data_IF_019953773184
#
_entry.id   IF_019953773184
#
_cell.length_a   1.000
_cell.length_b   1.000
_cell.length_c   1.000
_cell.angle_alpha   90.00
_cell.angle_beta   90.00
_cell.angle_gamma   90.00
#
_symmetry.space_group_name_H-M   'P 1'
#
loop_
_entity.id
_entity.type
_entity.pdbx_description
1 polymer ?
#
# COMPACT_ATOMS: atom_id res chain seq x y z
N UNK A 1 22.93 -17.48 64.35
CA UNK A 1 23.34 -16.56 63.97
C UNK A 1 22.38 -16.49 62.60
N UNK A 2 21.66 -15.57 62.33
CA UNK A 2 20.66 -15.72 61.25
C UNK A 2 21.24 -14.87 60.20
N UNK A 3 21.39 -15.68 58.87
CA UNK A 3 21.69 -15.35 57.63
C UNK A 3 20.22 -14.83 56.75
N UNK A 4 20.14 -13.49 56.31
CA UNK A 4 18.97 -13.56 55.69
C UNK A 4 19.39 -13.65 54.28
N UNK A 5 18.88 -14.08 53.46
CA UNK A 5 19.15 -14.11 52.17
C UNK A 5 18.54 -12.88 51.45
N UNK A 6 19.16 -11.98 50.75
CA UNK A 6 18.53 -11.20 50.03
C UNK A 6 18.26 -11.93 48.52
N UNK A 7 16.88 -11.22 48.49
CA UNK A 7 16.23 -12.08 47.04
C UNK A 7 16.05 -10.48 46.14
N UNK A 8 17.05 -10.95 45.29
CA UNK A 8 17.44 -10.09 44.18
C UNK A 8 16.24 -9.88 43.07
N UNK A 9 15.20 -9.11 42.99
CA UNK A 9 14.34 -8.99 42.12
C UNK A 9 14.90 -8.37 41.06
N UNK A 10 14.50 -9.24 40.08
CA UNK A 10 15.41 -8.59 38.47
C UNK A 10 13.91 -8.21 37.52
N UNK A 11 13.69 -6.96 37.82
CA UNK A 11 12.93 -6.65 36.86
C UNK A 11 13.12 -6.51 35.30
N UNK A 12 12.68 -7.04 34.37
CA UNK A 12 12.68 -7.49 33.34
C UNK A 12 11.98 -6.17 32.79
N UNK A 13 12.29 -4.97 32.55
CA UNK A 13 11.90 -3.98 31.95
C UNK A 13 12.38 -4.08 30.74
N UNK A 14 10.74 -4.96 29.93
CA UNK A 14 10.48 -5.10 28.75
C UNK A 14 10.60 -3.64 28.05
N UNK A 15 11.55 -2.75 27.04
CA UNK A 15 11.48 -1.72 26.68
C UNK A 15 10.88 -2.19 25.43
N UNK A 16 9.45 -2.11 25.15
CA UNK A 16 8.75 -1.90 24.03
C UNK A 16 9.44 -0.71 23.03
N UNK A 17 10.67 -0.41 22.35
CA UNK A 17 11.24 0.45 21.55
C UNK A 17 10.04 0.53 20.27
N UNK A 18 9.55 1.74 20.74
CA UNK A 18 9.03 2.23 19.44
C UNK A 18 9.95 2.66 18.37
N UNK A 19 10.51 1.55 18.01
CA UNK A 19 11.27 1.93 16.50
C UNK A 19 10.80 3.28 15.92
N UNK A 20 10.96 4.21 15.48
CA UNK A 20 10.09 5.00 14.31
C UNK A 20 11.11 4.30 13.38
N UNK A 21 9.75 4.38 12.78
CA UNK A 21 9.54 3.99 11.00
C UNK A 21 10.20 4.66 10.26
N UNK A 22 11.39 3.39 9.79
CA UNK A 22 12.51 3.86 8.72
C UNK A 22 11.74 4.50 7.32
N UNK A 23 12.63 6.66 7.17
CA UNK A 23 12.66 7.14 5.79
C UNK A 23 13.03 6.93 4.87
N UNK A 24 14.20 5.76 4.98
CA UNK A 24 14.68 5.61 4.10
C UNK A 24 14.17 4.76 3.02
N UNK A 25 13.65 4.64 1.71
CA UNK A 25 13.20 4.08 0.78
C UNK A 25 14.00 2.35 0.80
N UNK A 26 14.94 2.22 0.39
CA UNK A 26 16.05 1.12 0.68
C UNK A 26 14.94 -0.04 1.47
N UNK A 27 14.86 0.60 2.62
CA UNK A 27 13.85 -0.46 3.30
C UNK A 27 12.68 -1.20 3.32
N UNK A 28 12.05 -0.42 2.43
CA UNK A 28 10.62 -0.66 1.92
C UNK A 28 10.76 -1.66 0.20
N UNK A 29 11.02 -2.69 0.55
CA UNK A 29 11.17 -3.81 -1.06
C UNK A 29 9.94 -3.99 -1.42
N UNK A 30 8.60 -3.69 -0.82
CA UNK A 30 7.66 -3.79 -1.83
C UNK A 30 7.05 -2.59 -2.47
N UNK A 31 5.78 -2.68 -3.13
CA UNK A 31 5.55 -1.95 -4.04
C UNK A 31 4.05 -1.47 -3.56
N UNK A 32 3.64 -0.14 -3.77
CA UNK A 32 1.91 -0.15 -3.49
C UNK A 32 1.38 0.89 -4.16
N UNK A 33 0.27 0.40 -4.92
CA UNK A 33 -0.46 1.66 -6.01
C UNK A 33 -1.56 1.74 -5.67
N UNK A 34 -2.36 3.03 -5.16
CA UNK A 34 -3.09 3.53 -4.40
C UNK A 34 -4.29 3.92 -5.73
N UNK A 35 -5.48 3.55 -5.94
CA UNK A 35 -6.36 3.74 -7.21
C UNK A 35 -7.36 4.58 -6.74
N UNK A 36 -7.63 4.58 -5.72
CA UNK A 36 -8.80 5.71 -5.07
C UNK A 36 -8.89 5.27 -3.38
N UNK A 37 -9.18 6.71 -2.90
CA UNK A 37 -9.77 6.51 -1.63
C UNK A 37 -10.66 7.64 -0.90
N UNK A 38 -11.45 7.30 -0.26
CA UNK A 38 -12.40 8.52 0.66
C UNK A 38 -12.22 8.49 1.67
N UNK A 39 -11.38 9.67 2.03
CA UNK A 39 -11.01 10.60 3.25
C UNK A 39 -11.86 11.71 3.80
N UNK A 40 -11.88 11.55 4.68
CA UNK A 40 -11.61 13.00 6.04
C UNK A 40 -10.48 13.55 6.29
N UNK A 41 -10.07 14.49 6.22
CA UNK A 41 -9.03 15.34 6.33
C UNK A 41 -9.57 16.49 7.73
N UNK A 42 -9.12 15.95 8.90
CA UNK A 42 -9.21 17.01 10.16
C UNK A 42 -7.57 17.60 10.40
N UNK A 43 -8.78 18.95 10.37
CA UNK A 43 -8.22 20.23 10.71
C UNK A 43 -7.59 21.30 11.67
N UNK A 44 -6.81 21.67 12.03
CA UNK A 44 -6.61 22.26 13.66
C UNK A 44 -5.80 23.79 13.26
N UNK A 45 -6.43 24.98 13.68
CA UNK A 45 -5.84 26.08 13.00
C UNK A 45 -5.01 26.06 11.51
N UNK A 46 -6.88 25.95 10.55
CA UNK A 46 -6.46 25.75 9.43
C UNK A 46 -5.48 24.92 8.76
N UNK A 47 -4.30 24.04 9.31
CA UNK A 47 -3.69 23.15 8.95
C UNK A 47 -4.44 22.01 8.66
N UNK A 48 -4.08 20.97 8.15
CA UNK A 48 -4.57 19.50 8.23
C UNK A 48 -3.50 19.07 8.74
N UNK A 49 -3.72 18.39 9.89
CA UNK A 49 -3.18 17.37 11.29
C UNK A 49 -3.33 15.65 10.34
N UNK A 50 -4.50 15.35 10.11
CA UNK A 50 -5.15 14.06 10.32
C UNK A 50 -6.02 13.75 8.75
N UNK A 51 -5.26 12.75 8.45
CA UNK A 51 -6.47 12.11 7.61
C UNK A 51 -6.89 10.58 7.72
N UNK A 52 -8.05 10.42 8.17
CA UNK A 52 -9.02 8.94 8.15
C UNK A 52 -9.34 8.96 6.80
N UNK A 53 -9.54 7.42 6.25
CA UNK A 53 -10.19 7.14 5.68
C UNK A 53 -10.49 5.49 5.30
N UNK A 54 -10.83 5.21 3.82
CA UNK A 54 -10.25 3.60 3.09
C UNK A 54 -9.97 3.90 1.75
N UNK A 55 -9.78 2.68 1.04
CA UNK A 55 -9.77 3.01 -0.03
C UNK A 55 -9.28 1.70 -1.01
N UNK A 56 -8.64 1.77 -2.34
CA UNK A 56 -8.36 0.80 -2.77
C UNK A 56 -7.16 0.46 -3.64
N UNK A 57 -6.01 -0.19 -3.46
CA UNK A 57 -4.83 -0.42 -4.07
C UNK A 57 -4.69 -1.79 -4.35
N UNK A 58 -3.16 -1.59 -5.47
CA UNK A 58 -2.63 -2.94 -5.19
C UNK A 58 -1.33 -3.06 -4.75
N UNK A 59 -1.09 -4.11 -3.99
CA UNK A 59 0.47 -4.96 -3.26
C UNK A 59 1.43 -5.47 -4.47
N UNK A 60 2.42 -4.91 -5.09
CA UNK A 60 3.48 -5.70 -5.77
C UNK A 60 4.18 -6.34 -4.65
N UNK A 61 4.17 -7.69 -5.04
CA UNK A 61 5.13 -8.34 -4.07
C UNK A 61 5.41 -10.04 -5.21
N UNK A 62 6.99 -10.15 -5.19
CA UNK A 62 7.07 -11.79 -6.00
C UNK A 62 7.13 -11.55 -7.26
N UNK A 63 6.96 -9.97 -7.99
CA UNK A 63 6.31 -10.36 -9.28
C UNK A 63 4.45 -10.31 -9.59
N UNK A 64 3.56 -10.16 -8.67
CA UNK A 64 2.50 -10.83 -8.39
C UNK A 64 1.83 -9.24 -7.79
N UNK A 65 1.06 -8.95 -8.34
CA UNK A 65 0.14 -7.60 -7.52
C UNK A 65 -1.49 -8.77 -7.10
N UNK A 66 -1.73 -7.86 -5.75
CA UNK A 66 -2.87 -8.64 -5.29
C UNK A 66 -3.65 -6.93 -4.63
N UNK A 67 -4.53 -6.98 -5.17
CA UNK A 67 -6.20 -5.86 -4.63
C UNK A 67 -6.26 -6.15 -3.07
N UNK A 68 -6.05 -4.97 -2.58
CA UNK A 68 -5.97 -4.53 -1.35
C UNK A 68 -7.32 -3.49 -0.95
N UNK A 69 -8.06 -4.08 -0.58
CA UNK A 69 -9.02 -2.98 0.28
C UNK A 69 -8.24 -2.45 1.51
N UNK A 70 -8.43 -1.42 2.09
CA UNK A 70 -7.51 -0.93 2.62
C UNK A 70 -8.04 0.04 3.68
N UNK A 71 -8.11 0.65 5.30
CA UNK A 71 -8.14 1.50 5.47
C UNK A 71 -6.80 2.20 6.23
N UNK A 72 -7.02 3.50 6.52
CA UNK A 72 -5.92 4.31 7.16
C UNK A 72 -6.31 5.18 8.07
N UNK A 73 -5.34 5.95 8.88
CA UNK A 73 -5.35 6.81 9.88
C UNK A 73 -3.85 7.59 9.89
N UNK A 74 -3.52 9.06 8.97
CA UNK A 74 -1.87 9.07 8.57
C UNK A 74 -2.48 10.80 8.83
N UNK A 75 -1.33 11.06 9.14
CA UNK A 75 -0.64 12.04 10.24
C UNK A 75 -0.33 13.25 8.94
N UNK A 76 -0.88 12.79 7.37
CA UNK A 76 -0.76 13.42 6.64
C UNK A 76 -1.93 13.07 5.65
N UNK A 77 -2.01 13.54 4.23
CA UNK A 77 -3.43 13.75 3.66
C UNK A 77 -2.86 12.47 2.74
N UNK A 78 -3.67 10.96 2.67
CA UNK A 78 -3.31 10.00 1.64
C UNK A 78 -3.44 10.49 0.77
N UNK A 79 -2.69 10.32 -0.90
CA UNK A 79 -2.81 10.68 -2.24
C UNK A 79 -2.75 9.59 -2.95
N UNK A 80 -3.49 9.27 -4.15
CA UNK A 80 -3.30 8.08 -4.99
C UNK A 80 -1.71 8.22 -5.53
N UNK A 81 -1.58 7.11 -5.96
CA UNK A 81 -0.68 6.77 -7.14
C UNK A 81 -0.84 7.75 -8.42
N UNK A 82 0.31 8.42 -8.70
CA UNK A 82 -0.17 8.90 -10.17
C UNK A 82 0.46 7.64 -11.61
N UNK A 83 -0.76 7.91 -12.60
CA UNK A 83 -0.44 6.95 -13.82
C UNK A 83 -0.14 5.19 -13.05
N UNK A 84 0.75 5.11 -13.41
CA UNK A 84 1.47 3.52 -13.01
C UNK A 84 2.46 3.71 -11.48
N UNK A 85 2.74 4.90 -11.27
CA UNK A 85 3.89 4.84 -9.99
C UNK A 85 2.84 4.36 -9.11
N UNK A 86 4.57 3.81 -7.83
CA UNK A 86 4.00 2.90 -7.23
C UNK A 86 4.43 3.62 -5.98
N UNK A 87 4.42 3.52 -4.34
CA UNK A 87 4.65 4.53 -3.06
C UNK A 87 5.86 2.82 -2.58
N UNK A 88 6.83 3.00 -2.11
CA UNK A 88 7.54 2.20 -1.35
C UNK A 88 6.77 1.72 -0.54
N UNK A 89 6.68 0.22 -0.09
CA UNK A 89 5.97 -0.41 1.00
C UNK A 89 6.52 -1.71 1.31
N UNK A 90 5.94 -1.76 3.09
CA UNK A 90 7.09 -3.04 3.75
C UNK A 90 5.49 -3.78 4.46
N UNK A 91 5.42 -4.72 4.67
CA UNK A 91 4.77 -5.30 6.14
C UNK A 91 5.11 -4.84 6.97
N UNK A 92 3.92 -4.25 7.92
CA UNK A 92 4.35 -4.47 9.21
C UNK A 92 3.72 -5.76 9.96
N UNK A 93 2.60 -5.76 9.35
CA UNK A 93 2.18 -7.80 9.80
C UNK A 93 1.71 -7.83 8.58
N UNK A 94 2.31 -9.17 7.99
CA UNK A 94 1.83 -10.01 6.82
C UNK A 94 0.40 -9.77 6.20
N UNK A 95 -0.04 -9.60 5.48
CA UNK A 95 -1.60 -9.79 4.92
C UNK A 95 -2.64 -9.03 6.03
N UNK A 96 -2.07 -8.55 7.26
CA UNK A 96 -3.00 -7.64 7.73
C UNK A 96 -2.86 -5.89 7.77
N UNK A 97 -1.25 -5.64 7.66
CA UNK A 97 -0.85 -4.48 8.38
C UNK A 97 0.00 -3.76 7.29
N UNK A 98 0.32 -2.85 6.79
CA UNK A 98 1.43 -2.52 5.42
C UNK A 98 1.92 -0.88 5.90
N UNK A 99 2.93 -0.85 6.11
CA UNK A 99 3.49 0.76 5.82
C UNK A 99 4.19 0.91 4.57
N UNK A 100 3.22 2.38 4.33
CA UNK A 100 3.63 2.58 3.03
C UNK A 100 4.65 4.25 3.01
N UNK A 101 5.58 4.65 2.19
CA UNK A 101 6.17 5.82 2.57
C UNK A 101 6.23 6.62 1.36
N UNK A 102 5.10 7.62 1.80
CA UNK A 102 4.84 8.83 1.07
C UNK A 102 5.68 10.41 1.24
N UNK A 103 6.04 10.51 -0.27
CA UNK A 103 6.18 11.94 0.11
C UNK A 103 5.45 12.88 0.80
N UNK A 104 6.63 13.89 1.61
CA UNK A 104 5.77 15.22 1.44
C UNK A 104 5.38 16.64 0.67
N UNK A 105 4.10 16.97 0.65
CA UNK A 105 3.83 17.63 -0.36
C UNK A 105 4.79 19.23 -0.01
N UNK A 106 5.03 19.44 -1.19
CA UNK A 106 6.28 20.48 -1.55
C UNK A 106 7.31 20.36 -0.67
N UNK A 107 7.95 19.59 -0.54
CA UNK A 107 9.23 19.26 0.33
C UNK A 107 9.82 17.98 -0.35
N UNK A 108 10.79 18.57 -1.66
CA UNK A 108 11.47 17.39 -1.93
C UNK A 108 12.34 16.66 -0.81
N UNK A 109 12.60 15.38 -1.30
CA UNK A 109 13.60 14.27 -0.42
C UNK A 109 12.67 14.09 0.96
N UNK A 110 11.72 14.70 1.15
CA UNK A 110 10.65 14.61 2.56
C UNK A 110 9.79 13.34 2.36
N UNK A 111 9.57 12.51 3.46
CA UNK A 111 8.82 11.48 3.12
C UNK A 111 8.30 11.45 4.54
N UNK A 112 6.98 10.59 4.73
CA UNK A 112 6.12 10.66 5.88
C UNK A 112 5.67 8.91 5.85
N UNK A 113 5.58 8.29 7.02
CA UNK A 113 5.00 6.84 6.69
C UNK A 113 3.60 6.58 7.08
N UNK A 114 2.57 6.00 6.95
CA UNK A 114 0.90 5.87 6.93
C UNK A 114 1.17 4.47 7.14
N UNK A 115 0.62 3.92 8.06
CA UNK A 115 0.19 2.29 8.75
C UNK A 115 -1.88 1.95 7.68
N UNK A 116 -1.37 0.79 6.61
CA UNK A 116 -2.76 0.87 6.08
C UNK A 116 -2.63 -0.36 6.87
N UNK A 117 -4.18 -0.63 7.24
CA UNK A 117 -4.88 -1.91 7.93
C UNK A 117 -5.49 -2.43 5.72
N UNK A 118 -4.71 -3.82 6.53
CA UNK A 118 -4.85 -4.68 4.73
C UNK A 118 -6.01 -5.77 4.58
N UNK A 119 -7.18 -5.71 4.11
CA UNK A 119 -7.96 -6.94 3.86
C UNK A 119 -7.44 -7.31 2.12
N UNK A 120 -6.26 -8.04 2.07
CA UNK A 120 -5.63 -8.57 0.52
C UNK A 120 -7.11 -9.64 -0.24
N UNK A 121 -6.77 -9.68 -1.24
CA UNK A 121 -7.70 -10.18 -2.26
C UNK A 121 -6.96 -11.35 -3.16
N UNK A 122 -8.17 -12.28 -3.48
CA UNK A 122 -7.21 -13.27 -4.92
C UNK A 122 -7.27 -13.07 -5.76
N UNK A 123 -7.44 -11.77 -6.08
CA UNK A 123 -7.72 -10.54 -7.64
C UNK A 123 -6.50 -9.10 -7.37
N UNK A 124 -6.15 -8.62 -8.93
CA UNK A 124 -5.66 -7.46 -8.38
C UNK A 124 -6.34 -6.68 -9.09
N UNK A 125 -6.61 -5.40 -8.91
CA UNK A 125 -7.44 -4.34 -9.50
C UNK A 125 -6.55 -3.66 -10.87
N UNK A 126 -7.47 -3.32 -11.89
CA UNK A 126 -7.12 -2.47 -13.18
C UNK A 126 -7.99 -1.71 -13.31
N UNK A 127 -7.01 -0.29 -14.04
CA UNK A 127 -8.01 0.66 -14.67
C UNK A 127 -8.27 0.49 -15.98
N UNK A 128 -9.99 -0.11 -16.37
CA UNK A 128 -10.49 -0.25 -17.70
C UNK A 128 -10.23 1.34 -18.66
N UNK A 129 -10.41 1.04 -19.75
CA UNK A 129 -11.28 2.06 -20.48
C UNK A 129 -12.23 3.21 -20.15
N UNK A 130 -12.02 4.47 -20.19
CA UNK A 130 -12.97 4.76 -19.20
C UNK A 130 -13.09 5.36 -17.59
N UNK A 131 -11.82 4.69 -17.55
CA UNK A 131 -11.39 5.32 -15.80
C UNK A 131 -12.39 4.39 -14.75
N UNK A 132 -12.91 3.33 -15.32
CA UNK A 132 -13.26 1.97 -14.15
C UNK A 132 -12.26 1.16 -13.66
N UNK A 133 -12.22 0.49 -12.09
CA UNK A 133 -11.73 0.02 -11.73
C UNK A 133 -12.26 -1.68 -11.60
N UNK A 134 -11.68 -2.17 -12.16
CA UNK A 134 -12.29 -3.92 -12.35
C UNK A 134 -11.23 -4.98 -11.96
N UNK A 135 -11.76 -5.98 -11.30
CA UNK A 135 -10.95 -7.03 -10.68
C UNK A 135 -10.99 -8.28 -11.63
N UNK A 136 -9.07 -8.06 -11.75
CA UNK A 136 -8.45 -9.51 -12.67
C UNK A 136 -8.48 -10.28 -12.09
N UNK A 137 -8.09 -11.21 -12.14
CA UNK A 137 -7.11 -12.62 -11.69
C UNK A 137 -5.55 -12.70 -11.96
N UNK A 138 -5.49 -12.90 -10.38
CA UNK A 138 -3.65 -12.72 -10.57
C UNK A 138 -3.10 -13.23 -11.29
N UNK A 139 -3.34 -13.86 -11.76
CA UNK A 139 -2.39 -14.74 -13.14
C UNK A 139 -2.44 -14.14 -14.17
N UNK A 140 -4.13 -13.35 -14.62
CA UNK A 140 -4.30 -12.61 -15.78
C UNK A 140 -3.69 -11.07 -15.64
N UNK A 141 -3.73 -10.62 -14.71
CA UNK A 141 -2.76 -9.35 -14.21
C UNK A 141 -1.61 -9.56 -14.18
N UNK A 142 -0.64 -10.69 -13.95
CA UNK A 142 0.73 -11.08 -14.39
C UNK A 142 0.96 -11.31 -15.67
N UNK A 143 0.29 -11.88 -16.38
CA UNK A 143 0.66 -11.89 -17.83
C UNK A 143 0.53 -10.31 -18.84
N UNK A 144 -0.71 -9.49 -17.65
CA UNK A 144 -0.69 -8.31 -18.79
C UNK A 144 0.71 -7.66 -18.12
N UNK A 145 1.46 -7.56 -16.98
CA UNK A 145 2.29 -6.85 -16.54
C UNK A 145 3.15 -7.43 -17.45
N UNK A 146 3.73 -8.72 -17.56
CA UNK A 146 4.99 -9.16 -18.53
C UNK A 146 4.61 -8.93 -19.86
N UNK A 147 3.44 -8.52 -20.71
CA UNK A 147 3.61 -8.49 -21.56
C UNK A 147 3.38 -6.75 -22.09
N UNK A 148 3.64 -5.55 -20.98
CA UNK A 148 3.59 -4.53 -20.64
C UNK A 148 5.00 -4.61 -20.48
N UNK A 149 5.80 -4.70 -20.00
CA UNK A 149 7.18 -4.52 -19.51
C UNK A 149 7.12 -3.86 -18.10
N UNK A 150 5.48 -3.93 -17.56
CA UNK A 150 5.43 -3.47 -16.31
C UNK A 150 5.94 -4.33 -15.32
N UNK A 151 6.86 -3.82 -14.26
CA UNK A 151 7.77 -4.16 -13.09
C UNK A 151 7.68 -2.89 -12.20
N UNK A 152 7.22 -3.12 -11.11
CA UNK A 152 7.18 -1.77 -10.10
C UNK A 152 8.09 -2.05 -9.09
N UNK A 153 8.22 -3.53 -8.80
CA UNK A 153 9.16 -3.95 -7.96
C UNK A 153 10.61 -3.37 -8.41
N UNK A 154 11.42 -3.60 -10.09
CA UNK A 154 12.18 -3.27 -10.45
C UNK A 154 12.36 -2.20 -10.85
N UNK A 155 11.85 -1.36 -10.90
CA UNK A 155 11.39 0.11 -10.89
C UNK A 155 11.10 0.53 -12.72
N UNK A 156 10.36 -0.30 -13.23
CA UNK A 156 9.17 -0.16 -14.26
C UNK A 156 8.25 0.32 -14.34
N UNK A 157 8.01 1.31 -13.32
CA UNK A 157 7.38 2.07 -12.84
C UNK A 157 5.74 2.61 -14.58
N UNK A 158 6.07 2.12 -15.36
CA UNK A 158 5.66 2.71 -16.62
C UNK A 158 5.27 1.75 -18.09
N UNK A 159 4.13 1.07 -17.95
CA UNK A 159 4.08 0.17 -19.31
C UNK A 159 4.53 0.74 -20.55
N UNK A 160 4.78 0.17 -21.62
CA UNK A 160 5.49 0.20 -22.81
C UNK A 160 4.21 0.38 -23.92
N UNK A 161 2.98 0.08 -23.50
CA UNK A 161 2.06 0.28 -23.90
C UNK A 161 0.65 0.40 -23.25
N UNK A 162 0.19 1.52 -22.89
CA UNK A 162 -0.58 1.63 -21.45
C UNK A 162 -1.95 1.59 -22.43
N UNK A 163 -2.15 0.54 -22.86
CA UNK A 163 -3.48 0.32 -23.12
C UNK A 163 -4.39 -0.22 -21.92
N UNK A 164 -6.00 0.81 -22.04
CA UNK A 164 -6.85 0.48 -21.17
C UNK A 164 -7.15 -1.01 -20.71
N UNK A 165 -6.90 -1.52 -19.99
CA UNK A 165 -7.02 -2.72 -19.94
C UNK A 165 -7.76 -3.82 -20.28
N UNK A 166 -8.20 -5.29 -19.86
CA UNK A 166 -8.03 -6.27 -20.99
C UNK A 166 -10.02 -6.11 -21.14
N UNK A 167 -9.88 -5.96 -22.38
CA UNK A 167 -11.76 -6.28 -22.26
C UNK A 167 -11.69 -7.63 -22.14
N UNK A 168 -13.15 -7.45 -21.67
CA UNK A 168 -14.14 -9.08 -21.63
C UNK A 168 -14.10 -9.82 -23.46
N UNK A 169 -13.50 -11.19 -23.87
CA UNK A 169 -14.29 -11.36 -24.87
C UNK A 169 -15.57 -11.65 -24.57
N UNK A 170 -16.08 -11.59 -25.72
CA UNK A 170 -18.05 -10.58 -25.31
C UNK A 170 -18.36 -11.73 -24.94
N UNK A 171 -19.51 -12.29 -24.13
CA UNK A 171 -20.76 -12.94 -23.70
C UNK A 171 -21.30 -12.77 -24.89
N UNK A 172 -21.97 -13.84 -25.66
CA UNK A 172 -22.89 -13.36 -26.52
C UNK A 172 -24.21 -13.31 -25.96
N UNK A 173 -24.89 -12.46 -26.83
CA UNK A 173 -26.23 -11.78 -26.13
C UNK A 173 -27.28 -13.18 -26.13
N UNK A 174 -28.59 -13.23 -25.47
CA UNK A 174 -29.38 -14.38 -25.74
C UNK A 174 -30.08 -13.77 -26.55
N UNK A 175 -30.74 -14.91 -27.53
CA UNK A 175 -31.96 -14.92 -28.60
C UNK A 175 -32.64 -13.81 -28.38
N UNK A 176 -33.41 -13.30 -28.82
CA UNK A 176 -34.84 -12.81 -28.48
C UNK A 176 -35.84 -13.46 -28.96
#
# INVERSE_FOLDING_TARGET
>A
MVRFASVCAVLLLSVSSLLAESKNPADYPLRFHIFSRNETTFYHNRSAEEAKGEGRGDLYEGGEAKGVDFSFECSEKLKPSFGYETYPAKWHKPGKEITVLLPVFGKTGSFFTCNLKTDVKDFAYAMRSGGRLVSMPVGNFKEWMTKHDYDPEHGKNTPTQPEAGPSEAGTPAPPK
#
